data_IF_890672766390
#
_entry.id   IF_890672766390
#
_cell.length_a   1.000
_cell.length_b   1.000
_cell.length_c   1.000
_cell.angle_alpha   90.00
_cell.angle_beta   90.00
_cell.angle_gamma   90.00
#
_symmetry.space_group_name_H-M   'P 1'
#
loop_
_entity.id
_entity.type
_entity.pdbx_description
1 polymer ?
#
# COMPACT_ATOMS: atom_id res chain seq x y z
N UNK A 1 17.88 49.67 21.74
CA UNK A 1 16.93 48.79 22.02
C UNK A 1 16.79 47.55 21.44
N UNK A 2 16.72 46.25 22.38
CA UNK A 2 16.78 44.95 21.64
C UNK A 2 15.38 45.07 21.25
N UNK A 3 15.02 44.74 19.78
CA UNK A 3 13.76 44.82 18.78
C UNK A 3 12.95 43.65 19.47
N UNK A 4 12.19 43.68 20.17
CA UNK A 4 11.09 42.67 20.50
C UNK A 4 10.76 41.64 19.25
N UNK A 5 10.84 40.25 19.46
CA UNK A 5 10.75 39.25 18.09
C UNK A 5 8.71 38.93 18.74
N UNK A 6 8.48 38.74 17.73
CA UNK A 6 6.96 37.93 17.83
C UNK A 6 7.06 36.39 18.44
N UNK A 7 8.20 35.85 18.29
CA UNK A 7 8.86 34.85 18.31
C UNK A 7 8.62 34.65 20.08
N UNK A 8 7.38 34.30 20.69
CA UNK A 8 7.66 33.70 22.14
C UNK A 8 8.05 32.00 22.69
N UNK A 9 9.16 32.06 23.14
CA UNK A 9 9.37 30.39 23.99
C UNK A 9 8.44 30.23 25.06
N UNK A 10 7.95 28.83 24.98
CA UNK A 10 6.91 28.23 26.17
C UNK A 10 7.27 27.02 26.07
N UNK A 11 7.26 26.32 27.45
CA UNK A 11 7.85 25.07 27.85
C UNK A 11 6.60 24.12 27.52
N UNK A 12 5.46 24.34 27.15
CA UNK A 12 3.98 23.93 26.51
C UNK A 12 3.92 24.07 25.29
N UNK A 13 4.72 24.66 24.40
CA UNK A 13 4.58 24.69 22.89
C UNK A 13 4.32 23.70 21.87
N UNK A 14 5.06 22.69 22.28
CA UNK A 14 4.42 21.61 21.64
C UNK A 14 2.77 21.18 22.02
N UNK A 15 2.15 21.06 23.30
CA UNK A 15 0.87 20.56 24.12
C UNK A 15 -0.46 21.95 23.16
N UNK A 16 0.27 23.07 22.89
CA UNK A 16 -0.63 23.96 22.37
C UNK A 16 -0.04 23.70 20.80
N UNK A 17 0.58 23.20 20.19
CA UNK A 17 0.14 23.28 18.99
C UNK A 17 -0.44 22.05 18.42
N UNK A 18 -0.45 20.84 19.15
CA UNK A 18 -1.44 19.75 19.10
C UNK A 18 -3.20 20.26 19.52
N UNK A 19 -3.22 21.05 20.23
CA UNK A 19 -4.27 21.54 20.29
C UNK A 19 -4.95 22.53 19.58
N UNK A 20 -3.77 23.16 18.64
CA UNK A 20 -4.06 24.18 16.90
C UNK A 20 -4.21 22.90 16.00
N UNK A 21 -3.13 21.75 15.59
CA UNK A 21 -3.91 21.09 14.99
C UNK A 21 -5.38 20.49 15.40
N UNK A 22 -6.16 19.99 16.08
CA UNK A 22 -7.13 19.69 16.64
C UNK A 22 -7.86 20.64 15.86
N UNK A 23 -7.83 21.34 16.67
CA UNK A 23 -9.06 22.83 15.72
C UNK A 23 -8.64 23.07 14.49
N UNK A 24 -7.70 22.60 13.72
CA UNK A 24 -7.48 22.62 12.61
C UNK A 24 -7.96 21.50 11.80
N UNK A 25 -8.66 20.66 12.11
CA UNK A 25 -9.25 19.33 11.84
C UNK A 25 -7.65 18.50 10.86
N UNK A 26 -7.67 17.65 12.07
CA UNK A 26 -6.34 16.48 11.34
C UNK A 26 -7.17 15.53 11.10
N UNK A 27 -6.89 14.91 9.95
CA UNK A 27 -7.42 14.27 9.00
C UNK A 27 -6.88 12.48 9.43
N UNK A 28 -6.10 12.47 9.88
CA UNK A 28 -5.72 11.70 10.84
C UNK A 28 -6.32 11.07 12.16
N UNK A 29 -6.65 11.67 12.59
CA UNK A 29 -7.43 12.23 13.68
C UNK A 29 -8.97 11.21 13.03
N UNK A 30 -9.52 11.87 11.98
CA UNK A 30 -10.82 11.02 11.21
C UNK A 30 -10.85 9.58 10.67
N UNK A 31 -9.51 9.46 10.79
CA UNK A 31 -8.88 7.78 10.41
C UNK A 31 -9.26 7.15 11.76
N UNK A 32 -8.65 7.79 12.58
CA UNK A 32 -8.56 6.92 13.66
C UNK A 32 -10.01 6.55 14.74
N UNK A 33 -10.62 7.71 14.38
CA UNK A 33 -12.33 7.47 14.81
C UNK A 33 -13.15 6.73 13.74
N UNK A 34 -12.57 6.31 12.69
CA UNK A 34 -13.26 5.60 11.53
C UNK A 34 -12.91 3.87 11.51
N UNK A 35 -11.80 3.52 11.73
CA UNK A 35 -11.01 2.30 11.95
C UNK A 35 -10.41 1.64 13.32
N UNK A 36 -10.92 0.75 13.65
CA UNK A 36 -10.30 0.11 14.60
C UNK A 36 -9.10 -0.57 14.25
N UNK A 37 -8.13 -0.28 14.82
CA UNK A 37 -6.37 -0.69 14.51
C UNK A 37 -6.20 -1.61 15.00
N UNK A 38 -6.40 -1.65 16.36
CA UNK A 38 -6.36 -2.67 17.03
C UNK A 38 -6.60 -4.19 16.66
N UNK A 39 -8.58 -3.97 16.17
CA UNK A 39 -8.46 -5.23 15.66
C UNK A 39 -7.99 -5.29 14.30
N UNK A 40 -7.45 -4.29 13.62
CA UNK A 40 -6.52 -4.84 12.21
C UNK A 40 -5.22 -5.12 12.72
N UNK A 41 -4.53 -5.40 13.85
CA UNK A 41 -3.47 -5.34 14.36
C UNK A 41 -3.59 -7.27 14.71
N UNK A 42 -4.60 -7.70 15.60
CA UNK A 42 -4.70 -8.55 16.02
C UNK A 42 -5.26 -9.74 14.38
N UNK A 43 -5.93 -8.76 13.94
CA UNK A 43 -5.92 -10.08 12.05
C UNK A 43 -4.96 -9.96 11.44
N UNK A 44 -3.76 -9.13 11.58
CA UNK A 44 -2.23 -9.38 11.13
C UNK A 44 -1.91 -10.38 11.98
N UNK A 45 -1.98 -10.62 12.70
CA UNK A 45 -1.28 -11.65 13.57
C UNK A 45 -1.75 -13.20 13.79
N UNK A 46 -2.56 -12.86 13.50
CA UNK A 46 -3.61 -14.22 13.04
C UNK A 46 -2.88 -14.72 11.75
N UNK A 47 -3.16 -13.94 10.86
CA UNK A 47 -2.37 -14.16 9.60
C UNK A 47 -1.34 -14.32 9.22
N UNK A 48 -0.44 -13.21 10.24
CA UNK A 48 0.87 -13.70 9.63
C UNK A 48 1.90 -14.06 11.27
N UNK A 49 1.63 -14.72 11.70
CA UNK A 49 2.20 -15.05 13.29
C UNK A 49 3.78 -14.74 13.18
N UNK A 50 4.12 -14.09 14.75
CA UNK A 50 5.50 -13.62 14.53
C UNK A 50 5.64 -14.92 15.43
N UNK A 51 7.11 -15.47 14.84
CA UNK A 51 8.00 -16.57 15.18
C UNK A 51 8.72 -16.52 16.88
N UNK A 52 8.16 -16.84 17.60
CA UNK A 52 8.95 -16.67 19.15
C UNK A 52 10.47 -17.16 18.89
N UNK A 53 11.09 -16.00 19.14
CA UNK A 53 12.70 -16.12 19.84
C UNK A 53 13.13 -16.23 20.71
N UNK A 54 13.82 -17.12 20.99
CA UNK A 54 14.12 -18.19 21.26
C UNK A 54 15.75 -18.03 22.47
N UNK A 55 16.19 -16.50 21.37
CA UNK A 55 17.60 -16.62 21.99
C UNK A 55 17.25 -15.08 22.70
N UNK A 56 16.30 -14.62 23.14
CA UNK A 56 15.96 -12.99 23.30
C UNK A 56 16.28 -11.87 22.97
N UNK A 57 16.34 -10.64 23.32
CA UNK A 57 16.68 -9.52 22.24
C UNK A 57 15.76 -8.40 22.88
N UNK A 58 16.42 -7.47 21.95
CA UNK A 58 15.06 -6.22 22.19
C UNK A 58 13.63 -6.40 22.02
N UNK A 59 12.65 -6.12 22.68
CA UNK A 59 10.94 -6.56 22.32
C UNK A 59 10.60 -5.49 21.20
N UNK A 60 9.82 -5.97 20.24
CA UNK A 60 9.30 -5.72 19.13
C UNK A 60 8.33 -4.97 19.35
N UNK A 61 8.23 -3.79 18.34
CA UNK A 61 7.40 -2.84 18.43
C UNK A 61 5.39 -3.49 18.13
N UNK A 62 4.88 -2.71 18.74
CA UNK A 62 3.42 -3.54 19.04
C UNK A 62 3.25 -3.31 17.18
N UNK A 63 2.31 -4.60 16.66
CA UNK A 63 1.81 -4.75 15.73
C UNK A 63 0.88 -3.38 15.41
N UNK A 64 0.09 -3.38 16.23
CA UNK A 64 -0.77 -1.78 15.43
C UNK A 64 0.15 -0.59 15.86
N UNK A 65 1.30 -0.47 16.14
CA UNK A 65 2.38 0.75 15.72
C UNK A 65 1.89 0.64 14.25
N UNK A 66 3.17 -0.40 14.12
CA UNK A 66 3.47 -1.07 12.63
C UNK A 66 2.43 -0.99 11.45
N UNK A 67 1.10 -1.73 11.63
CA UNK A 67 0.20 -1.24 11.01
C UNK A 67 0.01 -0.09 10.46
N UNK A 68 -0.03 1.03 11.44
CA UNK A 68 -0.54 2.31 11.14
C UNK A 68 0.72 2.91 10.77
N UNK A 69 2.21 2.78 10.71
CA UNK A 69 3.19 3.52 10.24
C UNK A 69 2.99 2.53 8.78
N UNK A 70 2.42 1.25 8.28
CA UNK A 70 1.89 0.66 7.19
C UNK A 70 1.14 1.71 6.22
N UNK A 71 -0.03 2.04 6.79
CA UNK A 71 -1.20 2.84 6.38
C UNK A 71 -0.75 4.44 6.23
N UNK A 72 0.10 5.03 7.08
CA UNK A 72 0.43 6.31 6.76
C UNK A 72 1.58 6.36 5.77
N UNK A 73 2.45 5.49 5.30
CA UNK A 73 3.46 4.98 4.08
C UNK A 73 2.53 4.60 2.64
N UNK A 74 1.56 3.67 2.61
CA UNK A 74 0.94 3.56 1.24
C UNK A 74 0.08 4.79 1.17
N UNK A 75 -0.75 5.30 2.24
CA UNK A 75 -1.91 6.95 1.52
C UNK A 75 -0.74 7.79 1.28
N UNK A 76 0.32 8.12 1.69
CA UNK A 76 1.19 8.98 1.63
C UNK A 76 2.17 8.62 0.37
N UNK A 77 2.10 7.48 -0.19
CA UNK A 77 3.32 6.92 -1.32
C UNK A 77 5.19 7.01 -0.93
N UNK A 78 5.18 6.56 0.37
CA UNK A 78 6.19 7.36 1.06
C UNK A 78 7.30 5.87 0.86
N UNK A 79 8.57 5.63 0.61
CA UNK A 79 9.68 5.10 0.74
C UNK A 79 10.03 4.96 2.33
N UNK A 80 11.09 3.56 2.82
CA UNK A 80 11.15 3.36 3.84
C UNK A 80 11.77 4.24 4.92
N UNK A 81 12.69 4.68 4.33
CA UNK A 81 13.73 6.10 4.26
C UNK A 81 13.13 7.36 5.24
N UNK A 82 11.88 7.46 3.26
CA UNK A 82 10.94 8.58 3.96
C UNK A 82 10.32 8.67 4.66
N UNK A 83 9.72 7.22 4.91
CA UNK A 83 8.75 6.90 6.62
C UNK A 83 9.63 7.43 7.82
N UNK A 84 10.57 6.53 7.98
CA UNK A 84 11.60 6.81 8.85
C UNK A 84 11.40 8.41 8.90
N UNK A 85 12.36 9.43 8.38
CA UNK A 85 12.19 10.67 8.66
C UNK A 85 11.07 11.48 9.33
N UNK A 86 9.70 10.89 8.49
CA UNK A 86 8.52 11.91 8.89
C UNK A 86 8.47 11.09 10.11
N UNK A 87 8.59 10.46 10.19
CA UNK A 87 7.98 9.76 11.94
C UNK A 87 8.56 10.09 13.17
N UNK A 88 10.06 11.10 12.85
CA UNK A 88 10.48 12.07 13.51
C UNK A 88 10.34 13.62 13.27
N UNK A 89 10.39 13.70 12.52
CA UNK A 89 9.99 15.27 11.83
C UNK A 89 8.33 15.65 12.18
N UNK A 90 7.42 14.82 11.83
CA UNK A 90 6.33 15.39 11.94
C UNK A 90 5.24 14.60 13.51
N UNK A 91 4.89 15.80 13.89
CA UNK A 91 4.17 15.47 15.46
C UNK A 91 2.85 14.83 15.09
N UNK A 92 2.03 15.11 13.57
CA UNK A 92 0.49 14.21 13.41
C UNK A 92 0.98 12.84 13.39
N UNK A 93 2.18 12.69 12.55
CA UNK A 93 2.28 10.88 12.33
C UNK A 93 2.82 10.62 13.86
N UNK A 94 3.52 11.03 14.37
CA UNK A 94 4.11 10.60 16.10
C UNK A 94 2.92 10.21 16.88
N UNK A 95 1.65 11.49 16.67
CA UNK A 95 0.16 11.38 17.58
C UNK A 95 -0.70 10.01 17.07
N UNK A 96 -0.55 9.71 15.46
CA UNK A 96 -1.47 8.62 14.99
C UNK A 96 -0.82 7.11 15.31
N UNK A 97 0.51 7.34 15.15
CA UNK A 97 1.09 6.00 15.60
C UNK A 97 1.43 5.69 17.33
N UNK A 98 1.34 6.63 17.71
CA UNK A 98 1.05 6.19 19.18
C UNK A 98 2.95 6.68 19.60
N UNK A 99 3.13 7.52 19.22
CA UNK A 99 4.77 7.45 19.17
C UNK A 99 5.07 8.61 19.83
N UNK A 100 4.48 9.57 20.32
CA UNK A 100 5.00 11.39 21.02
C UNK A 100 5.65 11.30 21.91
N UNK A 101 5.62 9.48 22.88
CA UNK A 101 6.28 10.33 24.05
C UNK A 101 7.47 8.56 23.79
N UNK A 102 7.01 8.66 22.60
CA UNK A 102 8.80 7.48 22.56
C UNK A 102 10.27 7.71 21.90
N UNK A 103 10.74 7.44 23.40
CA UNK A 103 12.14 7.47 23.35
C UNK A 103 12.87 6.80 21.28
N UNK A 104 12.28 5.46 21.04
CA UNK A 104 12.70 4.96 20.17
C UNK A 104 11.37 5.09 18.92
N UNK A 105 11.73 5.15 17.57
CA UNK A 105 10.67 5.56 16.72
C UNK A 105 11.53 4.47 15.32
N UNK A 106 10.43 3.01 15.02
CA UNK A 106 11.10 2.28 14.15
C UNK A 106 11.38 2.88 13.24
N UNK A 107 12.84 2.41 13.00
CA UNK A 107 13.90 3.03 11.65
C UNK A 107 13.18 2.10 10.29
N UNK A 108 13.86 2.40 9.16
CA UNK A 108 13.38 1.83 8.07
C UNK A 108 13.62 0.03 7.71
N UNK A 109 14.71 -0.62 8.63
CA UNK A 109 15.01 -1.56 8.65
C UNK A 109 13.55 -2.57 9.13
N UNK A 110 13.31 -2.26 10.11
CA UNK A 110 11.75 -2.56 10.88
C UNK A 110 11.06 -2.49 10.11
N UNK A 111 10.48 -1.01 9.30
CA UNK A 111 8.90 -1.13 9.02
C UNK A 111 9.26 -1.87 7.35
N UNK A 112 10.67 -2.46 7.10
CA UNK A 112 10.50 -3.53 5.86
C UNK A 112 10.58 -4.62 6.41
N UNK A 113 11.06 -4.90 7.53
CA UNK A 113 10.74 -6.24 8.21
C UNK A 113 9.91 -6.96 8.84
N UNK A 114 8.93 -5.71 9.05
CA UNK A 114 7.51 -5.91 9.05
C UNK A 114 6.80 -6.18 8.01
N UNK A 115 6.76 -5.60 6.91
CA UNK A 115 6.56 -5.14 5.62
C UNK A 115 6.62 -6.91 4.77
N UNK A 116 7.50 -7.34 4.91
CA UNK A 116 7.85 -8.84 4.85
C UNK A 116 7.51 -9.92 5.47
N UNK A 117 7.23 -9.83 6.87
CA UNK A 117 7.12 -10.33 7.95
C UNK A 117 5.40 -11.05 7.19
N UNK A 118 4.44 -9.34 7.21
CA UNK A 118 2.79 -9.81 6.93
C UNK A 118 2.47 -10.56 5.66
N UNK A 119 3.72 -9.75 4.93
CA UNK A 119 3.46 -10.58 3.15
C UNK A 119 2.28 -10.85 2.62
N UNK A 120 1.53 -10.95 1.73
CA UNK A 120 0.32 -11.39 1.33
C UNK A 120 -1.34 -11.79 2.23
N UNK A 121 -0.50 -12.67 2.88
CA UNK A 121 -1.02 -13.27 3.90
C UNK A 121 -2.07 -12.10 4.87
N UNK A 122 -1.15 -11.28 5.26
CA UNK A 122 -1.20 -9.74 6.66
C UNK A 122 -1.99 -9.06 5.40
N UNK A 123 -1.52 -9.07 4.64
CA UNK A 123 -1.82 -7.91 3.11
C UNK A 123 -3.67 -7.71 3.25
N UNK A 124 -3.90 -8.92 2.83
CA UNK A 124 -5.33 -9.73 2.91
C UNK A 124 -6.02 -9.33 3.85
N UNK A 125 -5.15 -9.40 5.13
CA UNK A 125 -6.38 -9.79 6.27
C UNK A 125 -6.45 -8.14 6.69
N UNK A 126 -5.23 -7.77 6.58
CA UNK A 126 -5.79 -5.72 6.91
C UNK A 126 -6.93 -4.96 5.68
N UNK A 127 -6.39 -5.76 4.41
CA UNK A 127 -7.82 -5.41 3.41
C UNK A 127 -9.60 -5.36 3.62
N UNK A 128 -9.28 -6.76 4.02
CA UNK A 128 -10.46 -7.52 4.30
C UNK A 128 -11.32 -6.79 5.46
N UNK A 129 -10.19 -6.39 6.72
CA UNK A 129 -10.25 -5.81 7.55
C UNK A 129 -11.14 -4.50 7.94
N UNK A 130 -10.16 -3.60 6.84
CA UNK A 130 -10.73 -2.45 6.64
C UNK A 130 -11.99 -2.27 6.03
N UNK A 131 -11.95 -3.31 5.17
CA UNK A 131 -13.50 -3.60 4.45
C UNK A 131 -14.91 -3.78 5.34
N UNK A 132 -14.00 -4.49 5.83
CA UNK A 132 -15.31 -5.46 7.09
C UNK A 132 -15.69 -3.96 8.22
N UNK A 133 -14.61 -3.24 8.74
CA UNK A 133 -14.89 -1.98 9.43
C UNK A 133 -16.22 -1.05 8.69
N UNK A 134 -15.39 -0.44 6.90
CA UNK A 134 -16.26 0.01 6.57
C UNK A 134 -17.94 -0.19 6.17
N UNK A 135 -18.07 -1.70 6.06
CA UNK A 135 -19.26 -1.98 5.50
C UNK A 135 -20.13 -2.01 6.86
N UNK A 136 -19.50 -2.26 7.88
CA UNK A 136 -20.42 -1.89 9.57
C UNK A 136 -20.81 -0.72 9.76
N UNK A 137 -19.89 0.72 9.21
CA UNK A 137 -20.77 1.96 9.48
C UNK A 137 -21.20 2.65 7.73
N UNK A 138 -21.55 1.40 7.05
CA UNK A 138 -22.16 2.03 6.24
C UNK A 138 -21.87 3.06 5.40
N UNK A 139 -20.28 2.78 5.27
CA UNK A 139 -19.60 3.73 4.06
C UNK A 139 -19.40 3.52 2.63
N UNK A 140 -19.73 1.67 2.82
CA UNK A 140 -19.73 1.19 1.35
C UNK A 140 -21.60 0.84 1.02
N UNK A 141 -21.61 1.42 0.10
CA UNK A 141 -23.18 1.59 -0.86
C UNK A 141 -23.27 0.51 -1.42
N UNK A 142 -24.61 -0.25 -1.42
CA UNK A 142 -25.48 -1.61 -2.47
C UNK A 142 -25.75 -0.50 -3.27
N UNK A 143 -24.74 0.30 -4.31
CA UNK A 143 -25.24 0.50 -5.36
C UNK A 143 -24.68 0.39 -6.74
N UNK A 144 -24.11 -0.76 -7.01
CA UNK A 144 -23.68 -1.04 -8.19
C UNK A 144 -22.14 -1.02 -7.64
N UNK A 145 -21.35 -2.03 -9.23
CA UNK A 145 -20.20 -1.94 -9.08
C UNK A 145 -19.41 -1.45 -10.33
N UNK A 146 -18.04 -1.48 -10.68
CA UNK A 146 -17.56 -1.41 -10.77
C UNK A 146 -15.96 -2.05 -11.48
N UNK A 147 -16.24 -2.99 -12.47
CA UNK A 147 -14.80 -3.45 -12.89
C UNK A 147 -14.01 -2.52 -13.66
N UNK A 148 -12.93 -2.64 -13.59
CA UNK A 148 -11.76 -2.52 -14.57
C UNK A 148 -10.67 -2.75 -14.33
N UNK A 149 -9.64 -3.60 -15.62
CA UNK A 149 -8.24 -3.87 -15.66
C UNK A 149 -7.57 -2.99 -15.86
N UNK A 150 -6.00 -2.76 -15.32
CA UNK A 150 -5.47 -1.67 -15.89
C UNK A 150 -4.26 -2.85 -15.78
N UNK A 151 -2.84 -2.45 -16.28
CA UNK A 151 -1.34 -3.05 -16.55
C UNK A 151 -0.64 -2.61 -15.92
N UNK A 152 -0.18 -3.34 -14.69
CA UNK A 152 1.25 -3.13 -14.07
C UNK A 152 2.54 -3.61 -14.66
N UNK A 153 2.86 -2.88 -14.88
CA UNK A 153 4.24 -2.98 -15.90
C UNK A 153 5.59 -3.76 -14.98
N UNK A 154 6.42 -5.09 -15.07
CA UNK A 154 7.17 -5.50 -14.29
C UNK A 154 8.70 -4.88 -14.96
N UNK A 155 9.73 -4.89 -14.49
CA UNK A 155 10.70 -4.59 -15.09
C UNK A 155 11.26 -5.42 -16.54
N UNK A 156 11.14 -5.04 -17.83
CA UNK A 156 11.83 -5.27 -18.45
C UNK A 156 13.21 -6.27 -18.26
N UNK A 157 13.23 -7.32 -18.26
CA UNK A 157 14.46 -8.47 -18.03
C UNK A 157 14.69 -9.58 -19.52
N UNK A 158 15.88 -9.35 -19.76
CA UNK A 158 16.82 -10.09 -20.46
C UNK A 158 16.85 -11.74 -20.37
N UNK A 159 15.42 -12.05 -21.40
CA UNK A 159 15.30 -13.79 -20.90
C UNK A 159 15.70 -14.06 -22.22
N UNK A 160 16.46 -14.98 -23.04
CA UNK A 160 16.73 -15.54 -24.02
C UNK A 160 15.86 -16.48 -24.55
N UNK A 161 15.89 -16.71 -25.72
CA UNK A 161 14.77 -17.88 -26.51
C UNK A 161 15.04 -19.49 -25.33
N UNK A 162 16.12 -19.34 -25.87
CA UNK A 162 16.12 -21.02 -24.81
C UNK A 162 16.09 -20.97 -23.62
N UNK A 163 16.55 -19.85 -22.73
CA UNK A 163 15.55 -19.48 -21.63
C UNK A 163 14.24 -19.88 -20.95
N UNK A 164 13.63 -19.07 -22.36
CA UNK A 164 12.00 -19.21 -22.57
C UNK A 164 11.43 -20.31 -22.04
N UNK A 165 11.57 -21.11 -23.07
CA UNK A 165 11.77 -22.52 -23.85
C UNK A 165 11.71 -23.22 -22.22
N UNK A 166 12.46 -22.98 -21.32
CA UNK A 166 12.32 -23.67 -20.65
C UNK A 166 11.68 -23.37 -19.39
N UNK A 167 11.41 -22.23 -19.26
CA UNK A 167 10.13 -21.20 -18.20
C UNK A 167 8.53 -21.35 -19.04
N UNK A 168 8.47 -21.71 -20.05
CA UNK A 168 7.30 -21.87 -20.69
C UNK A 168 7.12 -23.76 -20.13
N UNK A 169 8.05 -25.07 -19.57
CA UNK A 169 8.03 -25.90 -19.40
C UNK A 169 7.53 -25.83 -17.82
N UNK A 170 7.94 -24.54 -16.71
CA UNK A 170 7.49 -24.32 -15.49
C UNK A 170 8.52 -24.64 -14.89
N UNK A 171 9.94 -24.38 -15.61
CA UNK A 171 11.68 -24.79 -14.76
C UNK A 171 11.99 -23.98 -14.76
N UNK A 172 13.05 -23.90 -14.01
CA UNK A 172 14.22 -22.56 -13.60
C UNK A 172 15.26 -23.26 -14.54
N UNK A 173 15.74 -22.32 -15.23
CA UNK A 173 17.28 -22.89 -15.94
C UNK A 173 17.79 -22.58 -14.85
N UNK A 174 18.80 -23.74 -15.50
CA UNK A 174 20.17 -24.20 -14.44
C UNK A 174 21.00 -23.46 -14.22
N UNK A 175 21.30 -22.87 -15.49
CA UNK A 175 22.83 -21.87 -15.42
C UNK A 175 22.49 -20.40 -14.39
N UNK A 176 21.54 -20.57 -14.02
CA UNK A 176 21.20 -18.80 -13.50
C UNK A 176 21.75 -18.76 -11.89
N UNK A 177 22.60 -18.06 -11.92
CA UNK A 177 22.90 -18.01 -10.39
C UNK A 177 21.92 -17.48 -9.44
N UNK A 178 22.12 -17.70 -8.17
CA UNK A 178 20.73 -17.40 -7.04
C UNK A 178 20.86 -15.96 -7.48
N UNK A 179 21.78 -15.25 -7.64
CA UNK A 179 21.49 -13.61 -7.88
C UNK A 179 20.59 -13.63 -8.77
N UNK A 180 20.92 -14.05 -10.34
CA UNK A 180 20.04 -13.62 -11.77
C UNK A 180 18.36 -14.07 -10.83
N UNK A 181 18.41 -15.54 -10.44
CA UNK A 181 16.78 -16.09 -9.85
C UNK A 181 16.18 -14.84 -9.33
N UNK A 182 16.85 -14.35 -8.23
CA UNK A 182 16.02 -13.06 -7.10
C UNK A 182 15.35 -12.27 -8.32
N UNK A 183 16.29 -11.81 -9.53
CA UNK A 183 16.04 -10.41 -9.72
C UNK A 183 15.16 -10.83 -11.58
N UNK A 184 14.75 -12.17 -11.81
CA UNK A 184 13.96 -12.50 -12.63
C UNK A 184 12.35 -12.80 -12.42
N UNK A 185 11.49 -12.31 -12.89
CA UNK A 185 10.33 -12.60 -12.91
C UNK A 185 9.60 -13.22 -13.87
N UNK A 186 9.45 -14.68 -13.23
CA UNK A 186 9.22 -15.53 -14.49
C UNK A 186 7.70 -15.66 -14.85
N UNK A 187 7.12 -15.07 -13.73
CA UNK A 187 5.66 -14.98 -13.84
C UNK A 187 4.60 -14.02 -14.44
N UNK A 188 5.59 -12.80 -15.22
CA UNK A 188 5.33 -11.99 -15.42
C UNK A 188 5.20 -12.17 -17.39
N UNK A 189 4.33 -12.12 -18.14
CA UNK A 189 3.95 -11.94 -19.46
C UNK A 189 3.68 -10.63 -20.49
N UNK A 190 3.92 -10.74 -21.43
CA UNK A 190 3.31 -9.87 -22.51
C UNK A 190 2.67 -10.10 -22.74
N UNK A 191 1.83 -8.65 -22.81
CA UNK A 191 0.68 -8.11 -24.00
C UNK A 191 0.63 -6.97 -24.66
N UNK A 192 -0.16 -7.12 -25.85
CA UNK A 192 0.03 -5.69 -26.65
C UNK A 192 -1.78 -5.01 -26.35
N UNK A 193 -1.29 -3.67 -25.90
CA UNK A 193 -2.62 -3.09 -26.24
C UNK A 193 -2.23 -1.52 -27.50
N UNK A 194 -3.61 -1.70 -27.85
CA UNK A 194 -3.13 -0.01 -29.56
C UNK A 194 -2.02 -0.06 -29.79
N UNK A 195 -1.46 -0.87 -30.30
CA UNK A 195 0.01 -1.37 -30.79
C UNK A 195 1.60 -1.20 -29.80
N UNK A 196 0.91 -1.01 -28.92
CA UNK A 196 2.31 -0.50 -28.01
C UNK A 196 2.15 -2.27 -27.17
N UNK A 197 3.17 -3.04 -27.16
CA UNK A 197 3.59 -4.31 -26.08
C UNK A 197 3.87 -3.86 -24.63
N UNK A 198 3.18 -4.36 -23.74
CA UNK A 198 3.54 -4.49 -22.50
C UNK A 198 4.14 -5.96 -21.43
N UNK A 199 4.96 -6.13 -20.79
CA UNK A 199 5.57 -6.68 -20.10
C UNK A 199 5.04 -6.68 -18.38
N UNK A 200 4.51 -7.40 -17.69
CA UNK A 200 3.77 -7.62 -16.48
C UNK A 200 3.13 -8.29 -16.30
N UNK A 201 2.09 -8.18 -15.22
CA UNK A 201 0.89 -8.39 -14.83
C UNK A 201 -0.70 -7.55 -15.34
N UNK A 202 -1.52 -8.30 -14.67
CA UNK A 202 -3.14 -7.46 -14.66
C UNK A 202 -3.52 -7.10 -13.25
N UNK A 203 -4.36 -5.97 -13.28
CA UNK A 203 -4.95 -5.66 -11.90
C UNK A 203 -6.57 -5.41 -12.28
N UNK A 204 -6.78 -6.55 -11.61
CA UNK A 204 -8.57 -6.04 -12.11
C UNK A 204 -9.30 -5.67 -10.48
N UNK A 205 -9.56 -4.49 -10.52
CA UNK A 205 -10.31 -3.95 -9.26
C UNK A 205 -11.88 -3.89 -9.47
N UNK A 206 -12.90 -3.95 -8.48
CA UNK A 206 -13.86 -4.10 -8.02
C UNK A 206 -14.46 -2.92 -7.04
N UNK A 207 -14.92 -2.22 -7.89
CA UNK A 207 -15.11 -0.39 -7.02
C UNK A 207 -16.36 -0.06 -6.92
N UNK A 208 -16.74 0.10 -5.68
CA UNK A 208 -18.45 0.78 -5.36
C UNK A 208 -18.85 1.95 -6.29
N UNK A 209 -19.99 2.25 -6.70
CA UNK A 209 -20.25 3.02 -7.26
C UNK A 209 -20.17 4.82 -6.91
N UNK A 210 -21.03 4.47 -5.38
CA UNK A 210 -21.39 5.35 -4.48
C UNK A 210 -20.02 6.10 -3.88
N UNK A 211 -19.37 5.16 -3.06
CA UNK A 211 -17.91 5.83 -2.48
C UNK A 211 -16.89 5.61 -3.03
N UNK A 212 -16.41 5.03 -4.18
CA UNK A 212 -15.80 4.72 -4.66
C UNK A 212 -14.16 4.04 -4.21
N UNK A 213 -14.98 3.05 -2.86
CA UNK A 213 -13.71 1.95 -2.09
C UNK A 213 -13.46 0.88 -3.30
N UNK A 214 -12.09 0.46 -2.91
CA UNK A 214 -12.05 -1.19 -3.76
C UNK A 214 -12.52 -1.62 -2.80
N UNK A 215 -13.60 -2.36 -3.53
CA UNK A 215 -14.14 -4.40 -2.56
C UNK A 215 -13.72 -5.41 -3.18
N UNK A 216 -12.67 -5.60 -4.32
CA UNK A 216 -12.12 -7.05 -4.68
C UNK A 216 -10.72 -6.51 -4.86
N UNK A 217 -10.37 -7.03 -5.83
CA UNK A 217 -8.80 -7.10 -5.95
C UNK A 217 -8.24 -8.65 -6.30
N UNK A 218 -8.18 -8.51 -8.20
CA UNK A 218 -8.05 -9.64 -8.97
C UNK A 218 -6.57 -9.79 -9.55
N UNK A 219 -5.27 -10.23 -9.34
CA UNK A 219 -4.18 -10.24 -9.78
C UNK A 219 -3.71 -11.15 -10.57
N UNK A 220 -3.76 -11.48 -11.94
CA UNK A 220 -3.03 -12.33 -12.78
C UNK A 220 -1.95 -11.77 -13.83
N UNK A 221 -1.41 -12.76 -15.09
CA UNK A 221 -0.32 -12.17 -16.12
C UNK A 221 -0.97 -11.49 -17.07
N UNK A 222 -0.08 -10.45 -17.72
CA UNK A 222 -0.42 -9.47 -18.37
C UNK A 222 -1.31 -10.05 -19.67
N UNK A 223 -0.88 -11.34 -20.30
CA UNK A 223 -1.54 -12.32 -21.23
C UNK A 223 -2.82 -13.05 -21.12
N UNK A 224 -3.61 -12.69 -19.91
CA UNK A 224 -5.04 -13.26 -19.52
C UNK A 224 -5.79 -11.83 -19.95
N UNK A 225 -6.79 -12.28 -20.56
CA UNK A 225 -8.05 -11.81 -21.19
C UNK A 225 -8.97 -11.40 -19.99
N UNK A 226 -9.17 -10.00 -20.11
CA UNK A 226 -10.30 -9.41 -19.11
C UNK A 226 -11.20 -9.82 -18.53
N UNK A 227 -11.91 -10.39 -19.35
CA UNK A 227 -13.10 -11.42 -19.44
C UNK A 227 -13.09 -12.80 -18.35
N UNK A 228 -12.00 -13.33 -18.30
CA UNK A 228 -11.63 -14.22 -17.46
C UNK A 228 -11.70 -14.15 -16.03
N UNK A 229 -11.28 -13.15 -15.33
CA UNK A 229 -11.27 -12.29 -14.16
C UNK A 229 -13.04 -11.52 -14.11
N UNK A 230 -13.49 -11.69 -14.58
CA UNK A 230 -14.90 -10.76 -14.04
C UNK A 230 -15.81 -11.19 -13.43
N UNK A 231 -15.80 -12.63 -12.70
CA UNK A 231 -16.75 -13.55 -11.89
C UNK A 231 -15.88 -13.43 -10.71
N UNK A 232 -14.61 -13.43 -10.47
CA UNK A 232 -13.97 -13.81 -9.75
C UNK A 232 -13.78 -11.99 -8.98
N UNK A 233 -13.94 -11.18 -9.64
CA UNK A 233 -13.68 -9.66 -9.31
C UNK A 233 -14.83 -9.66 -9.13
N UNK A 234 -15.76 -10.10 -9.35
CA UNK A 234 -17.19 -9.27 -9.41
C UNK A 234 -17.86 -9.70 -7.91
N UNK A 235 -18.54 -8.74 -6.73
CA UNK A 235 -18.50 -8.53 -5.42
C UNK A 235 -20.45 -9.26 -5.42
N UNK A 236 -20.79 -10.15 -4.99
CA UNK A 236 -22.05 -10.70 -5.44
C UNK A 236 -22.99 -9.93 -4.16
N UNK A 237 -22.48 -9.02 -2.97
CA UNK A 237 -23.00 -8.51 -2.26
C UNK A 237 -23.05 -7.13 -1.99
N UNK A 238 -22.58 -6.51 -3.68
CA UNK A 238 -22.88 -5.26 -3.72
C UNK A 238 -23.79 -5.21 -5.76
N UNK A 239 -24.30 -5.75 -5.50
CA UNK A 239 -25.59 -5.69 -6.31
C UNK A 239 -26.74 -4.57 -5.85
N UNK A 240 -26.69 -4.13 -7.19
CA UNK A 240 -27.84 -3.16 -7.52
C UNK A 240 -29.62 -3.74 -7.05
N UNK A 241 -30.20 -2.97 -6.86
CA UNK A 241 -31.96 -3.65 -6.97
C UNK A 241 -31.98 -3.61 -8.24
N UNK A 242 -31.69 -2.99 -9.30
CA UNK A 242 -31.34 -2.92 -10.74
C UNK A 242 -30.65 -3.88 -11.14
N UNK A 243 -29.80 -4.83 -10.69
CA UNK A 243 -29.22 -5.53 -11.39
C UNK A 243 -28.09 -4.75 -12.33
N UNK A 244 -27.33 -3.34 -12.45
CA UNK A 244 -26.54 -2.64 -13.14
C UNK A 244 -25.80 -2.79 -12.88
N UNK A 245 -24.77 -3.52 -13.79
CA UNK A 245 -23.44 -4.06 -13.79
C UNK A 245 -22.57 -2.66 -14.97
N UNK A 246 -22.16 -1.68 -14.43
CA UNK A 246 -21.77 -0.71 -15.25
C UNK A 246 -20.08 -1.27 -15.75
N UNK A 247 -19.75 -2.05 -17.11
CA UNK A 247 -18.99 -2.38 -17.56
C UNK A 247 -18.34 -0.86 -18.00
N UNK A 248 -17.10 -0.22 -17.41
CA UNK A 248 -16.64 0.76 -17.43
C UNK A 248 -15.73 1.08 -19.10
N UNK A 249 -15.88 1.89 -19.71
CA UNK A 249 -15.12 2.57 -20.31
C UNK A 249 -14.17 3.57 -19.41
N UNK A 250 -13.00 3.36 -19.87
CA UNK A 250 -11.88 4.38 -19.33
C UNK A 250 -12.15 5.60 -18.42
N UNK A 251 -11.99 5.72 -17.43
CA UNK A 251 -11.89 5.99 -16.16
C UNK A 251 -10.84 7.67 -16.24
N UNK A 252 -10.77 8.68 -16.50
CA UNK A 252 -9.41 9.82 -16.73
C UNK A 252 -9.10 9.61 -15.51
N UNK A 253 -10.21 9.87 -14.61
CA UNK A 253 -9.31 9.89 -13.27
C UNK A 253 -8.52 9.48 -12.50
N UNK A 254 -8.82 7.89 -12.35
CA UNK A 254 -8.11 6.91 -12.36
C UNK A 254 -6.67 5.74 -12.47
N UNK A 255 -6.77 6.79 -14.28
CA UNK A 255 -5.43 6.54 -15.02
C UNK A 255 -4.68 7.73 -14.70
N UNK A 256 -4.10 8.33 -13.70
CA UNK A 256 -2.79 9.00 -12.68
C UNK A 256 -1.81 7.70 -12.70
N UNK A 257 -1.19 7.95 -13.12
CA UNK A 257 -0.01 7.00 -12.87
C UNK A 257 0.61 7.38 -11.78
N UNK A 258 0.53 6.68 -10.56
CA UNK A 258 1.20 6.78 -9.54
C UNK A 258 2.60 7.50 -9.46
N UNK A 259 2.83 7.72 -10.23
CA UNK A 259 4.39 8.35 -10.78
C UNK A 259 4.47 9.62 -10.65
N UNK A 260 3.16 10.43 -11.18
CA UNK A 260 3.11 11.98 -11.45
C UNK A 260 2.78 12.90 -10.57
N UNK A 261 2.12 12.53 -9.34
CA UNK A 261 2.14 12.96 -7.94
C UNK A 261 2.82 14.29 -7.50
N UNK A 262 4.42 13.89 -8.08
CA UNK A 262 5.43 14.37 -7.22
C UNK A 262 6.54 14.42 -8.49
N UNK A 263 6.74 15.82 -8.60
CA UNK A 263 7.48 15.83 -9.16
C UNK A 263 8.99 15.50 -8.20
N UNK A 264 9.92 14.31 -9.02
CA UNK A 264 11.22 14.02 -8.43
C UNK A 264 11.92 15.39 -8.25
N UNK A 265 12.24 16.07 -7.64
CA UNK A 265 13.41 16.99 -7.09
C UNK A 265 14.51 16.37 -7.41
N UNK A 266 15.13 16.39 -7.43
CA UNK A 266 16.69 15.76 -8.17
C UNK A 266 17.47 16.61 -7.17
N UNK A 267 18.30 15.84 -5.72
CA UNK A 267 19.10 16.30 -4.91
C UNK A 267 20.65 16.62 -5.49
N UNK A 268 20.85 17.80 -5.88
CA UNK A 268 21.86 18.48 -6.14
C UNK A 268 23.27 18.12 -5.17
N UNK A 269 24.13 17.11 -6.05
CA UNK A 269 25.14 16.59 -5.28
C UNK A 269 25.24 14.88 -5.15
N UNK A 270 24.95 13.82 -6.27
CA UNK A 270 26.37 12.79 -6.04
C UNK A 270 26.42 12.23 -7.45
N UNK A 271 27.57 12.97 -7.60
CA UNK A 271 28.60 12.18 -9.00
C UNK A 271 28.87 10.40 -8.68
N UNK A 272 28.36 9.76 -9.51
CA UNK A 272 28.78 8.80 -9.74
C UNK A 272 30.27 8.60 -10.15
N UNK A 273 31.12 7.23 -9.86
CA UNK A 273 31.96 7.00 -10.16
C UNK A 273 32.02 6.39 -11.64
#
# INVERSE_FOLDING_TARGET
MKKRSAIKNDLFASQLREGQIDHLGDPLASIDACIDFQALARAVDEAAPREASTKGGRPAYPTETLVRILVLKRLNNLSDERMEFLLLDRLSYQRFCGLTQALNVPDRTTIWAFENRIGEAGATALFEGVTKQLLRKGFIARGGQMIDATLVPAPKQKISRKEREIIDQDATPSDWTPAQRRQKDLDATHTKKHGKSYHGYKLSICVDVKHKFIRKIVTDTASTGDSCHFDEAFDPANTSRDGAIVKSGVWPELAYPLTDRFPYVPHPGISRP
#
